data_IF_494645797249
#
_entry.id   IF_494645797249
#
_cell.length_a   1.000
_cell.length_b   1.000
_cell.length_c   1.000
_cell.angle_alpha   90.00
_cell.angle_beta   90.00
_cell.angle_gamma   90.00
#
_symmetry.space_group_name_H-M   'P 1'
#
loop_
_entity.id
_entity.type
_entity.pdbx_description
1 polymer ?
#
# COMPACT_ATOMS: atom_id res chain seq x y z
N UNK A 1 -12.50 -1.88 -9.69
CA UNK A 1 -12.25 -0.71 -9.67
C UNK A 1 -10.95 0.08 -8.88
N UNK A 2 -9.75 0.37 -9.12
CA UNK A 2 -9.13 0.75 -8.51
C UNK A 2 -9.02 2.26 -7.77
N UNK A 3 -10.05 2.61 -7.81
CA UNK A 3 -10.58 4.17 -6.89
C UNK A 3 -11.70 4.13 -5.64
N UNK A 4 -11.85 4.79 -4.58
CA UNK A 4 -12.25 4.91 -3.51
C UNK A 4 -13.27 5.56 -3.63
N UNK A 5 -14.48 5.77 -2.81
CA UNK A 5 -16.18 6.77 -3.03
C UNK A 5 -15.77 7.73 -3.17
N UNK A 6 -14.41 9.10 -3.23
CA UNK A 6 -14.19 10.18 -3.11
C UNK A 6 -14.14 10.72 -4.61
N UNK A 7 -13.65 9.64 -5.44
CA UNK A 7 -13.26 10.05 -6.74
C UNK A 7 -14.68 10.64 -7.31
N UNK A 8 -14.31 12.20 -7.74
CA UNK A 8 -14.88 13.48 -8.61
C UNK A 8 -14.62 12.81 -9.92
N UNK A 9 -13.37 12.24 -10.81
CA UNK A 9 -13.45 11.70 -11.92
C UNK A 9 -12.85 10.39 -12.39
N UNK A 10 -12.91 9.75 -13.47
CA UNK A 10 -12.87 8.62 -13.72
C UNK A 10 -11.85 8.74 -14.47
N UNK A 11 -11.61 9.69 -15.21
CA UNK A 11 -10.75 9.44 -16.35
C UNK A 11 -8.77 9.54 -15.42
N UNK A 12 -8.07 8.50 -16.50
CA UNK A 12 -7.09 8.11 -15.95
C UNK A 12 -6.52 7.46 -14.51
N UNK A 13 -7.65 7.20 -14.26
CA UNK A 13 -8.50 5.83 -12.84
C UNK A 13 -8.09 4.66 -13.53
N UNK A 14 -7.18 3.61 -12.65
CA UNK A 14 -7.42 2.02 -12.98
C UNK A 14 -8.54 1.39 -13.34
N UNK A 15 -8.43 0.81 -13.38
CA UNK A 15 -9.74 -0.47 -13.69
C UNK A 15 -9.54 -1.87 -14.36
N UNK A 16 -8.98 -2.93 -13.27
CA UNK A 16 -8.50 -4.39 -13.63
C UNK A 16 -10.31 -4.96 -14.19
N UNK A 17 -9.78 -5.65 -15.36
CA UNK A 17 -11.09 -6.67 -16.32
C UNK A 17 -10.23 -7.64 -16.07
N UNK A 18 -11.08 -8.84 -15.17
CA UNK A 18 -11.11 -10.38 -14.99
C UNK A 18 -12.17 -10.92 -16.19
N UNK A 19 -11.67 -11.42 -17.55
CA UNK A 19 -12.04 -11.74 -18.83
C UNK A 19 -12.64 -13.17 -18.24
N UNK A 20 -14.33 -13.45 -18.62
CA UNK A 20 -14.89 -14.88 -18.00
C UNK A 20 -14.87 -15.83 -19.61
N UNK A 21 -15.57 -14.74 -20.69
CA UNK A 21 -15.62 -15.57 -22.27
C UNK A 21 -15.00 -14.94 -23.16
N UNK A 22 -15.32 -13.80 -23.36
CA UNK A 22 -14.27 -13.04 -24.23
C UNK A 22 -13.93 -11.65 -24.16
N UNK A 23 -12.21 -11.68 -24.09
CA UNK A 23 -11.75 -11.00 -23.41
C UNK A 23 -11.95 -9.26 -24.16
N UNK A 24 -11.66 -9.71 -25.62
CA UNK A 24 -11.73 -8.33 -26.11
C UNK A 24 -12.84 -7.52 -26.16
N UNK A 25 -14.06 -8.43 -26.48
CA UNK A 25 -15.85 -7.86 -26.24
C UNK A 25 -15.72 -7.05 -24.65
N UNK A 26 -15.62 -8.12 -23.65
CA UNK A 26 -15.41 -7.40 -22.13
C UNK A 26 -14.87 -5.78 -22.25
N UNK A 27 -13.51 -6.16 -22.71
CA UNK A 27 -13.23 -4.97 -23.09
C UNK A 27 -13.16 -3.75 -23.45
N UNK A 28 -13.96 -3.87 -24.62
CA UNK A 28 -14.50 -3.20 -25.62
C UNK A 28 -15.72 -2.33 -24.60
N UNK A 29 -16.41 -3.23 -24.11
CA UNK A 29 -17.75 -3.08 -23.77
C UNK A 29 -17.67 -1.92 -22.01
N UNK A 30 -16.47 -2.59 -21.57
CA UNK A 30 -15.90 -1.42 -20.63
C UNK A 30 -15.31 -0.36 -20.47
N UNK A 31 -14.90 -0.50 -21.75
CA UNK A 31 -13.65 0.91 -22.50
C UNK A 31 -15.15 1.98 -22.56
N UNK A 32 -16.09 1.29 -23.24
CA UNK A 32 -17.77 2.58 -23.53
C UNK A 32 -18.43 3.43 -21.83
N UNK A 33 -18.42 1.95 -21.15
CA UNK A 33 -18.78 2.02 -19.92
C UNK A 33 -17.74 3.61 -19.43
N UNK A 34 -16.41 3.38 -19.00
CA UNK A 34 -15.72 4.22 -18.57
C UNK A 34 -15.09 4.73 -19.46
N UNK A 35 -15.29 5.78 -20.43
CA UNK A 35 -13.89 6.44 -21.23
C UNK A 35 -12.71 7.26 -20.69
N UNK A 36 -11.90 7.50 -21.13
CA UNK A 36 -10.63 7.52 -20.47
C UNK A 36 -10.07 7.01 -19.21
N UNK A 37 -10.90 5.91 -18.85
CA UNK A 37 -10.00 5.40 -17.96
C UNK A 37 -8.60 4.38 -18.49
N UNK A 38 -7.97 4.14 -17.91
CA UNK A 38 -6.83 3.09 -17.63
C UNK A 38 -7.47 1.62 -17.54
N UNK A 39 -6.80 0.81 -18.31
CA UNK A 39 -7.35 -0.41 -18.14
C UNK A 39 -6.76 -1.82 -18.14
N UNK A 40 -6.50 -2.69 -17.39
CA UNK A 40 -5.51 -3.84 -17.18
C UNK A 40 -6.67 -5.17 -17.49
N UNK A 41 -6.14 -5.88 -18.47
CA UNK A 41 -6.57 -7.24 -18.09
C UNK A 41 -5.77 -8.48 -17.95
N UNK A 42 -6.82 -8.74 -16.68
CA UNK A 42 -5.45 -10.09 -16.22
C UNK A 42 -6.42 -11.59 -15.89
N UNK A 43 -6.07 -12.71 -15.24
CA UNK A 43 -6.84 -13.83 -14.79
C UNK A 43 -7.03 -13.66 -13.41
N UNK A 44 -8.09 -14.37 -12.98
CA UNK A 44 -8.78 -13.98 -11.56
C UNK A 44 -7.31 -14.45 -10.69
N UNK A 45 -6.18 -15.29 -11.21
CA UNK A 45 -5.49 -15.68 -9.84
C UNK A 45 -4.43 -15.13 -10.21
N UNK A 46 -3.76 -13.97 -10.68
CA UNK A 46 -2.71 -12.92 -10.40
C UNK A 46 -3.67 -11.91 -10.50
N UNK A 47 -5.02 -11.33 -10.48
CA UNK A 47 -5.34 -10.42 -9.82
C UNK A 47 -5.33 -10.35 -8.56
N UNK A 48 -5.65 -11.83 -7.94
CA UNK A 48 -5.96 -11.86 -6.41
C UNK A 48 -4.36 -11.92 -5.48
N UNK A 49 -3.59 -12.37 -6.62
CA UNK A 49 -1.80 -11.87 -5.68
C UNK A 49 -1.70 -10.86 -6.11
N UNK A 50 -1.92 -9.61 -6.93
CA UNK A 50 -1.76 -8.53 -7.01
C UNK A 50 -2.39 -7.99 -5.65
N UNK A 51 -3.84 -7.91 -6.01
CA UNK A 51 -4.58 -7.56 -5.13
C UNK A 51 -4.16 -7.46 -3.52
N UNK A 52 -3.45 -9.13 -3.56
CA UNK A 52 -2.86 -9.18 -1.95
C UNK A 52 -1.56 -8.53 -1.34
N UNK A 53 -0.86 -7.99 -2.56
CA UNK A 53 -0.25 -6.73 -2.04
C UNK A 53 -0.07 -5.59 -2.17
N UNK A 54 -1.32 -5.06 -3.18
CA UNK A 54 -1.85 -3.79 -3.31
C UNK A 54 -2.31 -3.67 -2.40
N UNK A 55 -3.76 -4.14 -2.13
CA UNK A 55 -4.62 -3.65 -0.72
C UNK A 55 -4.66 -4.56 0.31
N UNK A 56 -4.01 -5.85 0.18
CA UNK A 56 -4.07 -6.31 1.21
C UNK A 56 -3.49 -6.32 2.50
N UNK A 57 -2.11 -6.90 1.80
CA UNK A 57 -0.50 -6.22 2.48
C UNK A 57 -0.94 -4.56 3.32
N UNK A 58 -1.12 -3.80 2.28
CA UNK A 58 -1.15 -1.92 2.26
C UNK A 58 -2.07 -2.11 3.58
N UNK A 59 -3.11 -3.01 3.82
CA UNK A 59 -4.63 -2.26 4.52
C UNK A 59 -4.16 -3.06 5.87
N UNK A 60 -3.61 -4.47 5.90
CA UNK A 60 -2.74 -5.11 6.66
C UNK A 60 -1.80 -4.57 7.95
N UNK A 61 -0.72 -4.02 7.30
CA UNK A 61 0.30 -3.24 7.94
C UNK A 61 -0.61 -2.05 8.52
N UNK A 62 -1.23 -1.08 7.78
CA UNK A 62 -2.13 0.11 8.69
C UNK A 62 -2.96 -0.54 9.82
N UNK A 63 -4.01 -1.15 9.47
CA UNK A 63 -4.39 -1.64 11.04
C UNK A 63 -3.69 -1.87 12.10
N UNK A 64 -3.24 -2.69 11.77
CA UNK A 64 -2.02 -3.61 13.09
C UNK A 64 -1.22 -1.82 13.40
N UNK A 65 -0.66 -1.18 12.63
CA UNK A 65 -0.17 0.23 12.82
C UNK A 65 -1.07 1.23 13.64
N UNK A 66 -2.52 1.48 13.39
CA UNK A 66 -3.53 2.13 13.96
C UNK A 66 -3.57 1.84 15.20
N UNK A 67 -3.80 0.43 16.03
CA UNK A 67 -3.79 -0.27 16.67
C UNK A 67 -2.67 0.61 17.50
N UNK A 68 -1.15 0.66 17.18
CA UNK A 68 0.06 0.93 17.92
C UNK A 68 -0.76 2.61 18.19
N UNK A 69 -1.29 3.38 17.42
CA UNK A 69 -1.31 4.63 17.52
C UNK A 69 -2.40 5.16 18.32
N UNK A 70 -3.84 3.98 18.34
CA UNK A 70 -4.72 4.04 19.48
C UNK A 70 -4.28 3.93 21.28
N UNK A 71 -3.15 3.38 21.00
CA UNK A 71 -2.50 3.08 22.80
C UNK A 71 -1.68 4.13 23.07
N UNK A 72 -0.90 5.61 22.50
CA UNK A 72 -0.02 6.64 22.84
C UNK A 72 -1.09 7.67 23.09
N UNK A 73 -1.16 7.80 24.57
CA UNK A 73 -1.74 8.35 25.33
C UNK A 73 -1.63 9.60 25.44
N UNK A 74 -0.28 10.26 24.30
CA UNK A 74 0.42 11.60 24.36
C UNK A 74 0.69 11.70 22.51
N UNK A 75 -0.72 11.37 21.80
CA UNK A 75 -0.60 11.20 20.25
C UNK A 75 -0.19 12.92 20.11
N UNK A 76 -0.60 14.09 20.84
CA UNK A 76 -0.96 15.17 20.04
C UNK A 76 1.05 15.77 20.25
N UNK A 77 1.47 15.12 21.07
CA UNK A 77 3.08 15.33 21.47
C UNK A 77 3.89 14.77 20.14
N UNK A 78 3.44 13.18 20.23
CA UNK A 78 3.88 12.66 18.75
C UNK A 78 3.34 13.43 17.86
N UNK A 79 2.37 13.67 17.56
CA UNK A 79 2.23 14.70 16.31
C UNK A 79 3.32 16.49 15.95
N UNK A 80 3.13 16.60 17.33
CA UNK A 80 4.35 17.61 17.15
C UNK A 80 5.72 17.42 16.87
N UNK A 81 6.12 16.04 17.17
CA UNK A 81 7.35 15.67 16.76
C UNK A 81 7.75 15.11 15.74
N UNK A 82 6.36 14.87 14.73
CA UNK A 82 6.29 14.53 13.61
C UNK A 82 7.06 14.54 12.11
N UNK A 83 8.06 14.14 11.87
CA UNK A 83 8.18 14.64 10.34
C UNK A 83 7.57 14.13 9.51
N UNK A 84 7.59 14.57 8.38
CA UNK A 84 6.78 14.67 6.98
C UNK A 84 6.55 12.96 6.66
N UNK A 85 7.13 11.80 6.76
CA UNK A 85 7.53 10.47 6.46
C UNK A 85 6.03 9.58 7.78
N UNK A 86 6.15 10.44 8.43
CA UNK A 86 5.01 10.07 9.86
C UNK A 86 3.80 10.59 9.40
N UNK A 87 3.64 11.66 8.91
CA UNK A 87 2.61 12.12 8.73
C UNK A 87 1.97 11.85 7.81
N UNK A 88 2.41 11.11 6.41
CA UNK A 88 2.43 10.21 5.78
C UNK A 88 1.55 9.26 5.34
N UNK A 89 2.22 8.48 6.76
CA UNK A 89 1.61 7.04 6.94
C UNK A 89 0.13 7.52 7.96
N UNK A 90 0.17 8.05 8.41
CA UNK A 90 -0.56 8.40 9.31
C UNK A 90 -2.29 8.69 9.11
N UNK A 91 -1.58 9.70 7.54
CA UNK A 91 -2.58 10.46 6.87
C UNK A 91 -3.50 8.75 6.22
N UNK A 92 -2.47 8.34 5.73
CA UNK A 92 -2.92 6.66 4.70
C UNK A 92 -3.39 6.06 6.21
N UNK A 93 -3.11 5.75 7.14
CA UNK A 93 -3.87 5.05 8.14
C UNK A 93 -4.76 5.32 8.53
N UNK A 94 -5.40 6.84 8.86
CA UNK A 94 -6.74 7.14 9.18
C UNK A 94 -7.68 7.58 8.15
N UNK A 95 -7.07 7.29 6.41
CA UNK A 95 -8.20 7.11 5.26
C UNK A 95 -8.34 5.88 5.22
N UNK A 96 -7.73 4.61 5.60
CA UNK A 96 -8.29 3.41 5.61
C UNK A 96 -9.42 3.10 6.77
N UNK A 97 -9.09 3.82 7.77
CA UNK A 97 -10.14 3.75 8.79
C UNK A 97 -11.64 4.45 8.73
N UNK A 98 -11.88 5.10 7.26
CA UNK A 98 -12.90 5.43 6.87
C UNK A 98 -13.52 4.61 6.88
N UNK A 99 -12.97 3.34 6.05
CA UNK A 99 -13.66 2.34 5.29
C UNK A 99 -14.84 1.38 6.29
N UNK A 100 -15.76 0.44 6.04
CA UNK A 100 -16.48 -0.44 7.05
C UNK A 100 -15.65 -0.98 7.30
N UNK A 101 -15.33 -1.55 8.55
CA UNK A 101 -14.71 -2.89 9.51
C UNK A 101 -15.24 -4.09 8.42
N UNK A 102 -16.28 -4.50 7.65
CA UNK A 102 -16.48 -5.39 7.02
C UNK A 102 -15.94 -5.18 5.56
N UNK A 103 -15.52 -4.29 5.03
CA UNK A 103 -15.00 -3.74 3.95
C UNK A 103 -13.11 -4.09 4.01
N UNK A 104 -12.39 -3.55 4.87
CA UNK A 104 -11.54 -4.44 5.44
C UNK A 104 -11.00 -5.15 5.75
N UNK A 105 -11.93 -6.02 6.42
CA UNK A 105 -12.17 -7.31 6.94
C UNK A 105 -12.14 -8.47 5.23
N UNK A 106 -13.38 -8.21 4.72
CA UNK A 106 -12.85 -8.75 3.53
C UNK A 106 -11.54 -8.13 2.27
N UNK A 107 -11.25 -7.23 2.62
CA UNK A 107 -9.37 -6.98 1.99
C UNK A 107 -8.45 -7.98 2.77
N UNK A 108 -8.51 -8.03 4.08
CA UNK A 108 -7.33 -9.06 4.21
C UNK A 108 -7.53 -9.90 4.22
N UNK A 109 -8.76 -10.42 4.29
CA UNK A 109 -9.42 -12.40 3.95
C UNK A 109 -8.99 -13.13 2.47
N UNK A 110 -8.73 -12.38 1.69
CA UNK A 110 -7.42 -12.69 0.73
C UNK A 110 -6.52 -14.08 0.71
N UNK A 111 -7.12 -15.17 0.17
CA UNK A 111 -6.35 -16.48 0.46
C UNK A 111 -4.67 -15.84 0.32
N UNK A 112 -4.67 -15.54 -1.02
CA UNK A 112 -2.99 -14.76 -1.27
C UNK A 112 -2.10 -13.97 -0.34
N UNK A 113 -3.05 -13.21 0.74
CA UNK A 113 -2.30 -12.43 1.50
C UNK A 113 -1.34 -13.29 2.64
N UNK A 114 -1.66 -14.13 2.98
CA UNK A 114 -1.18 -15.00 3.58
C UNK A 114 0.40 -14.86 3.76
N UNK A 115 0.54 -15.53 2.39
CA UNK A 115 2.01 -15.82 1.83
C UNK A 115 2.94 -14.40 2.52
N UNK A 116 2.26 -13.24 2.13
CA UNK A 116 3.16 -12.10 2.32
C UNK A 116 3.20 -11.55 3.67
N UNK A 117 1.52 -11.33 4.08
CA UNK A 117 2.01 -11.03 5.56
C UNK A 117 3.21 -12.49 6.45
N UNK A 118 2.90 -13.40 6.28
CA UNK A 118 3.85 -14.54 6.98
C UNK A 118 5.45 -14.17 6.90
N UNK A 119 5.50 -13.46 5.22
CA UNK A 119 7.00 -13.20 5.12
C UNK A 119 7.57 -11.68 5.81
N UNK A 120 6.52 -11.10 5.73
CA UNK A 120 6.54 -9.56 6.38
C UNK A 120 6.91 -9.70 7.73
N UNK A 121 5.92 -10.51 8.65
CA UNK A 121 6.08 -11.18 10.21
C UNK A 121 7.34 -11.40 10.39
N UNK A 122 7.76 -12.36 9.33
CA UNK A 122 9.47 -13.09 9.56
C UNK A 122 10.62 -12.17 9.76
N UNK A 123 10.37 -11.30 8.47
CA UNK A 123 11.35 -10.20 8.58
C UNK A 123 11.48 -9.20 9.15
N UNK A 124 10.44 -8.56 10.14
CA UNK A 124 10.03 -7.83 11.61
C UNK A 124 10.67 -8.90 12.52
N UNK A 125 10.60 -9.90 12.54
CA UNK A 125 11.10 -10.84 13.68
C UNK A 125 12.83 -10.91 13.50
N UNK A 126 13.00 -10.79 12.30
CA UNK A 126 14.53 -11.16 12.53
C UNK A 126 15.17 -9.47 12.28
N UNK A 127 14.95 -8.46 11.93
CA UNK A 127 15.50 -6.96 12.38
C UNK A 127 14.89 -6.84 13.81
N UNK A 128 14.12 -7.16 14.34
CA UNK A 128 14.07 -6.72 16.18
C UNK A 128 14.89 -7.82 16.47
N UNK A 129 15.50 -8.73 16.23
CA UNK A 129 16.44 -9.64 16.91
C UNK A 129 17.60 -9.69 16.83
N UNK A 130 17.69 -8.81 15.20
CA UNK A 130 19.22 -8.56 14.65
C UNK A 130 19.46 -7.36 15.70
N UNK A 131 18.38 -6.51 15.76
CA UNK A 131 18.66 -4.79 16.40
C UNK A 131 19.09 -5.59 17.90
N UNK A 132 18.21 -6.18 18.36
CA UNK A 132 18.65 -6.83 20.03
C UNK A 132 19.87 -7.38 19.86
N UNK A 133 20.77 -7.98 19.06
CA UNK A 133 21.71 -8.78 19.26
C UNK A 133 22.68 -7.43 18.82
N UNK A 134 23.14 -6.33 18.91
CA UNK A 134 24.30 -5.41 17.78
C UNK A 134 24.26 -5.68 16.28
N UNK A 135 23.37 -6.58 15.92
CA UNK A 135 24.31 -7.27 14.31
C UNK A 135 23.95 -6.27 13.55
N UNK A 136 24.82 -4.98 13.30
CA UNK A 136 24.51 -3.82 12.42
C UNK A 136 25.02 -3.80 11.07
N UNK A 137 25.90 -5.04 10.92
CA UNK A 137 26.54 -5.18 9.38
C UNK A 137 24.77 -6.12 8.90
N UNK A 138 24.95 -7.14 9.47
CA UNK A 138 23.11 -7.80 8.54
C UNK A 138 22.39 -6.94 8.83
N UNK A 139 21.95 -6.28 9.14
CA UNK A 139 20.70 -5.24 9.20
C UNK A 139 20.92 -3.89 7.37
N UNK A 140 22.52 -3.72 7.78
CA UNK A 140 22.63 -2.75 6.82
C UNK A 140 23.00 -3.44 5.11
N UNK A 141 23.11 -4.82 5.80
CA UNK A 141 23.17 -5.77 4.45
C UNK A 141 21.73 -5.74 4.15
N UNK A 142 20.63 -6.13 4.72
CA UNK A 142 19.15 -6.54 4.26
C UNK A 142 18.67 -5.33 3.51
N UNK A 143 19.31 -4.14 3.98
CA UNK A 143 18.39 -2.81 3.71
C UNK A 143 19.02 -2.60 2.42
N UNK A 144 20.65 -2.60 2.02
CA UNK A 144 21.36 -2.31 0.89
C UNK A 144 20.56 -3.37 0.23
N UNK A 145 20.60 -4.46 0.55
CA UNK A 145 19.93 -5.68 -0.38
C UNK A 145 18.64 -5.15 -1.23
N UNK A 146 18.00 -4.63 -0.44
CA UNK A 146 16.44 -4.11 -0.92
C UNK A 146 16.65 -2.78 -1.32
N UNK A 147 17.34 -1.88 -0.99
CA UNK A 147 17.97 -0.80 -1.59
C UNK A 147 17.59 -0.86 -3.59
N UNK A 148 19.00 -1.55 -3.63
CA UNK A 148 19.32 -2.19 -4.70
C UNK A 148 18.35 -3.32 -5.55
N UNK A 149 17.18 -3.82 -5.07
CA UNK A 149 16.56 -4.17 -5.92
C UNK A 149 15.20 -3.75 -6.29
N UNK A 150 14.91 -2.50 -5.05
CA UNK A 150 13.80 -1.43 -5.84
C UNK A 150 14.46 -0.92 -6.95
N UNK A 151 15.66 -0.20 -6.44
CA UNK A 151 16.38 0.35 -7.59
C UNK A 151 16.34 0.49 -9.27
N UNK A 152 16.40 -1.05 -9.14
CA UNK A 152 16.29 -1.66 -10.60
C UNK A 152 14.52 -1.33 -11.32
N UNK A 153 13.43 -0.70 -10.48
CA UNK A 153 12.89 -0.71 -11.67
C UNK A 153 12.31 1.04 -10.95
N UNK A 154 12.90 1.81 -9.64
CA UNK A 154 12.26 2.53 -9.32
C UNK A 154 13.27 3.59 -8.94
N UNK A 155 13.31 5.24 -9.27
CA UNK A 155 14.04 6.58 -8.98
C UNK A 155 13.79 6.56 -7.78
N UNK A 156 14.55 6.31 -6.78
CA UNK A 156 14.16 6.47 -5.22
C UNK A 156 14.39 7.72 -4.56
N UNK A 157 15.13 8.38 -5.10
CA UNK A 157 15.29 9.91 -5.08
C UNK A 157 14.04 10.96 -6.00
N UNK A 158 13.58 10.35 -7.09
CA UNK A 158 12.57 10.87 -7.43
C UNK A 158 10.98 10.80 -6.62
N UNK A 159 11.57 9.28 -5.80
CA UNK A 159 10.12 8.86 -5.30
C UNK A 159 10.27 9.92 -3.42
N UNK A 160 11.21 10.55 -3.04
CA UNK A 160 11.86 11.79 -2.09
C UNK A 160 11.21 12.44 -2.13
N UNK A 161 11.29 13.19 -3.19
CA UNK A 161 11.03 14.47 -3.79
C UNK A 161 9.40 14.28 -3.86
N UNK A 162 8.74 13.42 -4.14
CA UNK A 162 7.68 13.56 -4.44
C UNK A 162 7.31 13.36 -2.66
N UNK A 163 7.30 12.50 -2.03
CA UNK A 163 7.04 12.69 -0.62
C UNK A 163 7.08 14.15 -0.25
N UNK A 164 8.25 14.65 -0.48
CA UNK A 164 8.72 15.84 0.29
C UNK A 164 7.40 17.77 -0.32
N UNK A 165 7.16 17.18 -1.83
CA UNK A 165 6.17 17.76 -2.65
C UNK A 165 4.80 17.72 -1.89
N UNK A 166 3.95 16.61 -1.49
CA UNK A 166 2.74 16.76 -0.71
C UNK A 166 2.74 17.17 0.50
N UNK A 167 3.80 17.76 1.35
CA UNK A 167 3.80 18.25 2.54
C UNK A 167 4.32 19.94 2.39
N UNK A 168 5.09 19.93 1.56
CA UNK A 168 5.63 21.29 0.98
C UNK A 168 4.10 22.04 0.07
N UNK A 169 3.50 21.88 -0.52
CA UNK A 169 2.05 21.93 -1.15
C UNK A 169 1.22 22.33 -0.11
N UNK A 170 0.80 21.32 1.28
CA UNK A 170 -0.14 21.01 2.23
C UNK A 170 0.48 22.46 3.22
N UNK A 171 1.65 23.50 3.07
CA UNK A 171 1.85 24.07 4.10
C UNK A 171 1.52 25.64 4.18
N UNK A 172 0.97 25.76 2.88
CA UNK A 172 0.81 27.13 1.83
C UNK A 172 -1.35 27.22 2.12
#
# INVERSE_FOLDING_TARGET
PMFGPGTKKIDGKNIIIIPIKDAKKELATTKLLFPKANFVTIDAIEHDKKIAVILGLTHLINIVFANILAKDDKILLTEKMSGSTFQAQKIITESILTESPELIETIISNPELRRYGEEFWKDIGRLLTETQEGKSEEIQNYIRASQEKISKNVDLDKSYRKLSSMFSSAAR
#
